data_IF_291062692051
#
_entry.id   IF_291062692051
#
_cell.length_a   1.000
_cell.length_b   1.000
_cell.length_c   1.000
_cell.angle_alpha   90.00
_cell.angle_beta   90.00
_cell.angle_gamma   90.00
#
_symmetry.space_group_name_H-M   'P 1'
#
loop_
_entity.id
_entity.type
_entity.pdbx_description
1 polymer ?
#
# COMPACT_ATOMS: atom_id res chain seq x y z
N UNK A 1 4.85 20.74 2.97
CA UNK A 1 4.84 21.01 1.67
C UNK A 1 3.06 20.80 1.43
N UNK A 2 2.63 21.65 1.22
CA UNK A 2 1.07 21.74 1.24
C UNK A 2 0.61 21.17 -0.10
N UNK A 3 -0.30 20.05 -0.18
CA UNK A 3 -0.50 19.12 -1.97
C UNK A 3 -1.16 20.31 -1.99
N UNK A 4 -1.42 20.70 -3.36
CA UNK A 4 -2.23 21.92 -3.85
C UNK A 4 -3.22 20.91 -4.17
N UNK A 5 -4.45 21.17 -3.76
CA UNK A 5 -5.64 20.74 -3.78
C UNK A 5 -6.19 21.06 -5.46
N UNK A 6 -6.49 20.59 -5.96
CA UNK A 6 -7.43 20.33 -6.98
C UNK A 6 -8.86 19.89 -6.17
N UNK A 7 -9.72 21.22 -6.12
CA UNK A 7 -10.83 20.53 -5.66
C UNK A 7 -11.03 19.28 -5.56
N UNK A 8 -11.40 18.42 -4.47
CA UNK A 8 -11.66 17.52 -4.11
C UNK A 8 -10.58 16.15 -4.10
N UNK A 9 -9.48 16.37 -4.18
CA UNK A 9 -8.22 14.97 -4.69
C UNK A 9 -7.61 15.44 -2.97
N UNK A 10 -7.77 13.93 -2.13
CA UNK A 10 -6.82 13.87 -0.80
C UNK A 10 -5.20 14.25 -1.14
N UNK A 11 -4.41 14.11 -0.09
CA UNK A 11 -2.92 13.67 -0.40
C UNK A 11 -2.72 12.52 -0.10
N UNK A 12 -1.44 12.25 -1.17
CA UNK A 12 -1.48 10.81 -1.56
C UNK A 12 -1.13 10.32 0.02
N UNK A 13 -1.76 9.10 0.43
CA UNK A 13 -1.22 8.25 1.56
C UNK A 13 -0.34 7.23 1.39
N UNK A 14 0.37 6.44 2.50
CA UNK A 14 1.14 5.59 2.53
C UNK A 14 0.47 4.35 1.17
N UNK A 15 1.44 3.90 0.91
CA UNK A 15 0.85 2.65 -0.33
C UNK A 15 -0.17 2.92 -1.92
N UNK A 16 -0.56 4.71 -1.44
CA UNK A 16 -1.19 5.16 -2.42
C UNK A 16 -0.59 4.94 -3.99
N UNK A 17 -1.12 5.01 -5.16
CA UNK A 17 -0.74 4.36 -6.37
C UNK A 17 -0.88 6.34 -7.33
N UNK A 18 0.35 6.31 -7.37
CA UNK A 18 0.71 7.72 -8.05
C UNK A 18 0.91 7.94 -9.65
N UNK A 19 -0.08 7.98 -10.28
CA UNK A 19 0.38 7.96 -11.92
C UNK A 19 0.88 9.50 -12.24
N UNK A 20 1.71 9.72 -12.82
CA UNK A 20 3.16 10.54 -13.26
C UNK A 20 2.80 10.73 -14.86
N UNK A 21 2.77 12.20 -15.42
CA UNK A 21 2.96 12.66 -16.70
C UNK A 21 4.00 11.71 -17.34
N UNK A 22 3.88 11.98 -18.90
CA UNK A 22 5.26 11.64 -19.80
C UNK A 22 6.48 12.99 -19.70
N UNK A 23 5.79 13.74 -19.42
CA UNK A 23 6.96 14.91 -19.06
C UNK A 23 7.86 14.74 -17.82
N UNK A 24 6.76 14.25 -16.35
CA UNK A 24 7.55 14.31 -15.44
C UNK A 24 8.47 13.10 -15.62
N UNK A 25 7.90 11.84 -16.22
CA UNK A 25 9.25 11.09 -15.97
C UNK A 25 10.13 11.07 -17.00
N UNK A 26 10.01 12.23 -17.81
CA UNK A 26 10.91 12.45 -18.57
C UNK A 26 12.03 13.30 -17.62
N UNK A 27 11.73 14.33 -17.12
CA UNK A 27 12.44 15.22 -16.60
C UNK A 27 13.24 14.32 -15.46
N UNK A 28 12.68 13.31 -14.85
CA UNK A 28 12.80 12.91 -14.03
C UNK A 28 14.31 11.79 -14.09
N UNK A 29 14.23 11.54 -15.40
CA UNK A 29 15.07 10.44 -16.10
C UNK A 29 16.13 11.44 -16.38
N UNK A 30 15.86 12.50 -16.63
CA UNK A 30 16.73 13.63 -17.01
C UNK A 30 17.85 13.84 -15.88
N UNK A 31 17.56 13.76 -14.60
CA UNK A 31 17.52 14.03 -13.80
C UNK A 31 18.71 12.89 -13.10
N UNK A 32 18.11 12.02 -13.41
CA UNK A 32 18.67 10.09 -13.24
C UNK A 32 18.94 9.37 -14.08
N UNK A 33 20.48 9.82 -14.28
CA UNK A 33 20.86 9.05 -15.55
C UNK A 33 21.16 7.34 -15.33
N UNK A 34 21.90 7.27 -14.13
CA UNK A 34 21.09 5.82 -13.65
C UNK A 34 20.09 4.93 -14.33
N UNK A 35 18.91 5.24 -13.76
CA UNK A 35 17.84 4.77 -14.56
C UNK A 35 17.52 5.14 -15.79
N UNK A 36 17.87 6.21 -16.57
CA UNK A 36 17.49 6.21 -17.97
C UNK A 36 18.22 5.03 -18.71
N UNK A 37 19.23 4.52 -18.42
CA UNK A 37 19.28 3.09 -19.08
C UNK A 37 18.72 1.99 -18.92
N UNK A 38 17.84 1.94 -17.59
CA UNK A 38 17.33 0.88 -17.17
C UNK A 38 16.10 0.81 -18.08
N UNK A 39 16.18 -0.66 -18.58
CA UNK A 39 15.12 -1.19 -19.62
C UNK A 39 13.96 -1.09 -19.38
N UNK A 40 14.00 -1.47 -17.68
CA UNK A 40 12.32 -2.11 -16.69
C UNK A 40 11.53 -0.68 -16.48
N UNK A 41 12.64 0.15 -16.42
CA UNK A 41 12.25 1.75 -15.66
C UNK A 41 11.52 2.64 -17.26
N UNK A 42 12.63 2.40 -18.35
CA UNK A 42 11.74 2.71 -19.39
C UNK A 42 10.72 2.09 -20.15
N UNK A 43 10.78 1.10 -20.16
CA UNK A 43 8.96 0.06 -19.93
C UNK A 43 8.13 1.12 -18.83
N UNK A 44 8.31 1.08 -18.00
CA UNK A 44 7.36 1.56 -16.78
C UNK A 44 6.72 3.13 -16.88
N UNK A 45 7.77 4.04 -17.51
CA UNK A 45 6.82 5.15 -18.24
C UNK A 45 6.11 4.89 -19.34
N UNK A 46 6.60 4.07 -20.31
CA UNK A 46 6.27 3.68 -21.73
C UNK A 46 4.87 3.37 -21.19
N UNK A 47 4.44 2.54 -20.28
CA UNK A 47 3.05 1.99 -20.03
C UNK A 47 2.26 2.40 -19.43
N UNK A 48 2.96 3.89 -18.58
CA UNK A 48 2.27 4.44 -17.65
C UNK A 48 1.82 3.91 -15.88
N UNK A 49 2.61 3.13 -15.98
CA UNK A 49 2.46 2.43 -14.88
C UNK A 49 2.75 3.53 -13.30
N UNK A 50 1.86 3.26 -12.45
CA UNK A 50 1.88 3.98 -11.57
C UNK A 50 3.19 4.11 -10.56
N UNK A 51 3.97 4.50 -9.77
CA UNK A 51 4.42 4.37 -8.66
C UNK A 51 3.66 4.62 -7.27
N UNK A 52 4.69 4.23 -6.76
CA UNK A 52 4.18 4.00 -4.78
C UNK A 52 4.03 5.22 -4.06
N UNK A 53 3.24 5.75 -3.56
CA UNK A 53 3.59 7.01 -2.20
C UNK A 53 4.50 6.47 -1.26
N UNK A 54 5.80 7.15 -1.14
CA UNK A 54 6.46 6.55 0.04
C UNK A 54 6.88 7.76 0.70
N UNK A 55 7.02 7.38 2.37
CA UNK A 55 7.46 8.53 3.33
C UNK A 55 8.82 8.90 2.88
N UNK A 56 9.12 10.34 2.78
CA UNK A 56 10.06 11.12 2.40
C UNK A 56 10.88 10.55 3.60
N UNK A 57 12.51 10.77 2.99
CA UNK A 57 14.04 10.98 3.77
C UNK A 57 14.33 12.51 4.26
N UNK A 58 15.08 12.40 5.23
CA UNK A 58 15.24 13.77 6.06
C UNK A 58 15.32 15.04 5.11
N UNK A 59 15.92 14.41 3.79
CA UNK A 59 17.23 15.35 2.65
C UNK A 59 16.36 15.28 1.32
N UNK A 60 15.09 14.79 1.64
CA UNK A 60 14.48 15.24 0.13
C UNK A 60 13.11 16.36 0.17
N UNK A 61 13.68 17.25 0.16
CA UNK A 61 12.98 18.68 0.84
C UNK A 61 11.50 19.25 -0.12
N UNK A 62 11.45 18.77 -1.82
CA UNK A 62 11.25 18.75 -3.03
C UNK A 62 10.76 17.72 -3.71
N UNK A 63 9.52 18.26 -3.73
CA UNK A 63 9.10 16.77 -4.71
C UNK A 63 8.35 16.01 -3.69
N UNK A 64 7.35 14.92 -4.54
CA UNK A 64 6.39 13.58 -4.24
C UNK A 64 7.75 12.96 -4.32
N UNK A 65 7.65 12.22 -2.74
CA UNK A 65 8.60 10.80 -2.58
C UNK A 65 7.91 9.91 -3.14
N UNK A 66 8.45 9.45 -4.38
CA UNK A 66 8.08 7.81 -4.89
C UNK A 66 8.76 6.50 -5.06
N UNK A 67 8.23 5.59 -4.93
CA UNK A 67 8.95 3.99 -5.59
C UNK A 67 8.55 3.71 -5.85
N UNK A 68 9.77 2.61 -7.30
CA UNK A 68 9.04 1.52 -8.37
C UNK A 68 9.57 0.33 -7.48
N UNK A 69 8.23 -0.37 -7.43
CA UNK A 69 9.04 -2.00 -6.80
C UNK A 69 9.49 -2.82 -7.73
N UNK A 70 10.51 -3.14 -7.90
CA UNK A 70 11.01 -4.46 -9.34
C UNK A 70 10.60 -5.35 -9.07
N UNK A 71 10.20 -6.11 -9.96
CA UNK A 71 9.97 -7.65 -9.71
C UNK A 71 10.72 -8.30 -9.42
N UNK A 72 11.06 -9.74 -8.69
CA UNK A 72 12.18 -10.65 -8.53
C UNK A 72 13.38 -10.72 -9.60
N UNK A 73 12.61 -11.08 -10.68
CA UNK A 73 13.61 -11.15 -12.01
C UNK A 73 14.52 -10.21 -12.09
N UNK A 74 14.08 -8.92 -11.58
CA UNK A 74 15.13 -7.60 -11.64
C UNK A 74 15.44 -7.25 -10.58
N UNK A 75 15.70 -8.09 -9.61
CA UNK A 75 16.54 -8.31 -8.11
C UNK A 75 15.88 -7.61 -7.29
N UNK A 76 14.55 -7.41 -7.84
CA UNK A 76 13.28 -7.04 -6.32
C UNK A 76 13.87 -6.04 -5.87
N UNK A 77 14.55 -5.11 -6.20
CA UNK A 77 14.93 -3.69 -6.15
C UNK A 77 13.70 -2.64 -5.77
N UNK A 78 14.06 -1.82 -4.89
CA UNK A 78 13.31 -1.27 -4.94
C UNK A 78 14.09 0.33 -5.14
N UNK A 79 13.31 1.44 -6.49
CA UNK A 79 14.06 2.46 -6.59
C UNK A 79 13.02 3.40 -6.43
N UNK A 80 13.94 4.69 -5.76
CA UNK A 80 13.88 5.77 -4.84
C UNK A 80 13.44 6.62 -5.79
N UNK A 81 12.44 7.87 -5.92
CA UNK A 81 12.43 8.53 -7.24
C UNK A 81 11.97 10.13 -6.48
N UNK A 82 11.67 11.04 -6.94
CA UNK A 82 11.13 12.42 -6.40
C UNK A 82 10.83 13.10 -7.59
N UNK A 83 9.63 13.14 -7.58
CA UNK A 83 8.94 13.39 -8.96
C UNK A 83 7.94 15.28 -8.35
N UNK A 84 8.19 15.90 -9.07
CA UNK A 84 7.31 17.38 -9.07
C UNK A 84 6.08 17.19 -9.02
N UNK A 85 5.62 17.45 -8.37
CA UNK A 85 3.79 17.62 -7.74
C UNK A 85 2.95 18.05 -8.91
N UNK A 86 3.44 19.35 -9.99
CA UNK A 86 2.76 19.46 -10.80
C UNK A 86 3.20 18.55 -11.94
N UNK A 87 3.45 17.51 -12.10
CA UNK A 87 4.05 15.86 -12.94
C UNK A 87 2.87 15.36 -12.49
N UNK A 88 2.06 14.93 -11.38
CA UNK A 88 1.30 14.23 -11.01
C UNK A 88 0.18 14.10 -11.69
N UNK A 89 -0.42 13.29 -12.35
CA UNK A 89 -1.66 13.27 -12.96
C UNK A 89 -2.47 12.88 -12.34
N UNK A 90 -2.67 11.75 -11.70
CA UNK A 90 -3.74 11.40 -10.46
C UNK A 90 -3.06 10.63 -9.32
N UNK A 91 -4.20 10.29 -8.41
CA UNK A 91 -3.74 9.25 -7.73
C UNK A 91 -5.04 8.25 -7.48
N UNK A 92 -4.71 7.36 -7.02
CA UNK A 92 -4.98 5.76 -6.99
C UNK A 92 -4.80 5.11 -5.70
N UNK A 93 -6.08 4.65 -4.79
CA UNK A 93 -6.38 3.37 -3.89
C UNK A 93 -5.72 2.47 -4.82
N UNK A 94 -5.01 1.81 -3.46
CA UNK A 94 -4.24 -0.12 -3.80
C UNK A 94 -5.45 -0.17 -4.70
N UNK A 95 -5.46 -2.10 -5.55
CA UNK A 95 -6.31 -2.77 -5.69
C UNK A 95 -7.42 -3.38 -4.65
N UNK A 96 -8.69 -3.46 -4.91
CA UNK A 96 -9.42 -4.65 -3.84
C UNK A 96 -9.08 -6.18 -4.19
N UNK A 97 -9.72 -6.67 -3.11
CA UNK A 97 -9.12 -8.10 -3.04
C UNK A 97 -9.73 -8.46 -4.23
N UNK A 98 -11.30 -8.45 -5.08
CA UNK A 98 -11.95 -8.72 -6.35
C UNK A 98 -10.77 -8.47 -7.06
N UNK A 99 -10.24 -7.11 -7.07
CA UNK A 99 -9.36 -6.61 -9.01
C UNK A 99 -7.87 -7.73 -8.56
N UNK A 100 -7.59 -8.22 -7.58
CA UNK A 100 -6.45 -8.70 -7.87
C UNK A 100 -6.60 -10.19 -7.74
N UNK A 101 -7.87 -11.02 -7.88
CA UNK A 101 -7.85 -11.80 -7.30
C UNK A 101 -7.84 -12.59 -8.95
N UNK A 102 -8.11 -12.41 -9.71
CA UNK A 102 -7.49 -13.32 -11.27
C UNK A 102 -5.98 -13.24 -11.27
N UNK A 103 -5.07 -12.45 -10.58
CA UNK A 103 -4.00 -12.52 -10.59
C UNK A 103 -2.74 -13.20 -10.04
N UNK A 104 -4.01 -13.59 -8.89
CA UNK A 104 -3.58 -14.64 -7.75
C UNK A 104 -3.07 -15.75 -7.81
N UNK A 105 -2.17 -16.44 -6.95
CA UNK A 105 -1.75 -17.94 -7.33
C UNK A 105 -3.78 -18.61 -7.13
N UNK A 106 -4.05 -19.91 -7.54
CA UNK A 106 -5.18 -20.50 -7.38
C UNK A 106 -5.40 -20.92 -6.13
N UNK A 107 -4.41 -21.51 -5.45
CA UNK A 107 -4.94 -22.03 -4.11
C UNK A 107 -4.86 -20.75 -2.91
N UNK A 108 -4.74 -19.25 -3.73
CA UNK A 108 -5.06 -18.28 -2.78
C UNK A 108 -6.48 -17.99 -3.05
N UNK A 109 -7.56 -18.30 -4.05
CA UNK A 109 -8.43 -18.06 -4.27
C UNK A 109 -9.47 -17.83 -2.82
N UNK A 110 -9.57 -19.14 -2.25
CA UNK A 110 -10.44 -19.44 -0.99
C UNK A 110 -10.47 -18.30 0.09
N UNK A 111 -9.04 -17.80 0.31
CA UNK A 111 -8.62 -16.92 1.38
C UNK A 111 -9.05 -15.62 0.64
N UNK A 112 -8.65 -14.98 -0.28
CA UNK A 112 -8.86 -13.97 -0.74
C UNK A 112 -10.65 -13.90 -0.90
N UNK A 113 -11.46 -15.26 -1.15
CA UNK A 113 -12.74 -14.85 -1.05
C UNK A 113 -13.13 -14.88 0.50
N UNK A 114 -12.74 -15.17 1.23
CA UNK A 114 -13.24 -15.40 2.92
C UNK A 114 -12.51 -13.71 3.28
N UNK A 115 -12.00 -12.93 3.17
CA UNK A 115 -11.46 -11.75 3.21
C UNK A 115 -12.45 -10.79 2.41
N UNK A 116 -12.79 -11.10 1.46
CA UNK A 116 -13.92 -10.15 0.75
C UNK A 116 -15.06 -9.93 1.55
N UNK A 117 -15.40 -10.90 1.92
CA UNK A 117 -16.89 -11.58 2.64
C UNK A 117 -16.56 -11.00 4.30
N UNK A 118 -15.55 -11.14 5.00
CA UNK A 118 -14.62 -10.43 6.05
C UNK A 118 -14.83 -8.50 6.31
N UNK A 119 -14.28 -8.39 4.83
CA UNK A 119 -14.71 -6.68 5.02
C UNK A 119 -16.20 -6.18 5.32
N UNK A 120 -16.94 -6.97 4.15
CA UNK A 120 -18.80 -6.82 4.43
C UNK A 120 -19.26 -6.48 5.86
N UNK A 121 -18.98 -7.73 6.59
CA UNK A 121 -19.27 -8.24 7.52
C UNK A 121 -18.91 -7.37 8.65
N UNK A 122 -17.36 -6.56 8.65
CA UNK A 122 -16.87 -5.52 9.27
C UNK A 122 -16.76 -4.57 9.23
N UNK A 123 -17.46 -3.82 7.80
CA UNK A 123 -17.28 -2.67 7.12
C UNK A 123 -16.49 -2.17 7.10
N UNK A 124 -15.18 -3.08 6.90
CA UNK A 124 -13.69 -2.45 6.60
C UNK A 124 -13.63 -2.16 5.29
N UNK A 125 -12.49 -1.79 4.81
CA UNK A 125 -12.42 -1.30 3.73
C UNK A 125 -10.70 -2.42 2.85
N UNK A 126 -10.69 -3.43 2.21
CA UNK A 126 -9.70 -3.75 2.19
C UNK A 126 -9.00 -3.37 1.15
N UNK A 127 -7.47 -3.41 0.44
CA UNK A 127 -7.20 -3.06 -0.26
C UNK A 127 -5.09 -3.86 -0.46
N UNK A 128 -5.18 -4.48 -1.41
CA UNK A 128 -4.02 -5.24 -1.56
C UNK A 128 -3.21 -4.36 -1.91
N UNK A 129 -1.74 -4.38 -1.30
CA UNK A 129 -0.39 -3.77 -1.61
C UNK A 129 0.23 -4.93 -2.23
N UNK A 130 2.11 -4.69 -2.06
CA UNK A 130 2.59 -5.62 -2.38
C UNK A 130 2.86 -6.33 -3.75
N UNK A 131 3.00 -7.39 -3.61
CA UNK A 131 3.45 -8.08 -4.78
C UNK A 131 2.27 -8.80 -5.90
N UNK A 132 1.31 -8.89 -5.07
CA UNK A 132 -0.11 -9.38 -5.67
C UNK A 132 -0.43 -7.91 -6.32
N UNK A 133 -0.62 -7.14 -5.58
CA UNK A 133 -0.90 -5.79 -6.26
C UNK A 133 -0.49 -5.41 -7.50
N UNK A 134 1.14 -5.52 -7.85
CA UNK A 134 2.25 -5.08 -8.51
C UNK A 134 1.95 -5.93 -9.65
N UNK A 135 1.55 -7.55 -9.32
CA UNK A 135 1.72 -8.04 -10.24
C UNK A 135 0.09 -8.21 -10.93
N UNK A 136 -0.75 -7.68 -10.36
CA UNK A 136 -1.94 -7.14 -11.24
C UNK A 136 -1.74 -5.30 -12.17
N UNK A 137 -1.38 -5.09 -11.03
CA UNK A 137 -0.80 -3.50 -12.02
C UNK A 137 -0.14 -3.65 -13.23
N UNK A 138 0.85 -4.46 -13.47
CA UNK A 138 2.00 -4.81 -14.23
C UNK A 138 2.11 -5.64 -15.60
N UNK A 139 1.05 -6.74 -15.06
CA UNK A 139 1.26 -7.78 -15.83
C UNK A 139 2.21 -8.78 -15.05
N UNK A 140 3.53 -8.20 -15.13
CA UNK A 140 4.47 -8.88 -14.37
C UNK A 140 4.85 -9.70 -13.36
N UNK A 141 5.64 -10.79 -13.11
CA UNK A 141 5.38 -12.02 -12.52
C UNK A 141 6.55 -11.26 -11.25
N UNK A 142 5.49 -11.07 -9.86
CA UNK A 142 5.97 -10.49 -8.61
C UNK A 142 5.73 -11.57 -7.54
N UNK A 143 4.40 -12.26 -8.05
CA UNK A 143 4.07 -13.18 -6.61
C UNK A 143 4.78 -14.73 -7.13
N UNK A 144 5.66 -15.08 -5.40
CA UNK A 144 6.49 -16.52 -5.70
C UNK A 144 5.70 -17.53 -4.77
N UNK A 145 6.37 -18.43 -4.52
CA UNK A 145 6.03 -19.16 -3.60
C UNK A 145 6.20 -18.77 -2.14
N UNK A 146 7.17 -18.17 -1.55
CA UNK A 146 7.37 -17.36 -0.63
C UNK A 146 6.74 -15.78 -0.45
N UNK A 147 5.81 -15.80 -1.10
CA UNK A 147 5.04 -14.34 -1.12
C UNK A 147 3.98 -14.08 -0.08
N UNK A 148 3.70 -13.08 1.06
CA UNK A 148 2.86 -13.11 2.00
C UNK A 148 1.66 -12.28 0.65
N UNK A 149 0.45 -12.26 1.67
CA UNK A 149 -0.45 -11.58 1.02
C UNK A 149 -0.18 -9.96 1.93
N UNK A 150 0.15 -9.23 1.28
CA UNK A 150 -0.07 -7.17 1.92
C UNK A 150 -1.55 -7.04 1.91
N UNK A 151 -2.14 -6.66 2.70
CA UNK A 151 -3.59 -6.08 2.78
C UNK A 151 -3.41 -4.91 3.66
N UNK A 152 -3.99 -4.01 3.04
CA UNK A 152 -4.22 -2.49 4.60
C UNK A 152 -5.44 -2.77 4.40
N UNK A 153 -6.17 -2.90 5.55
CA UNK A 153 -7.72 -3.40 6.11
C UNK A 153 -7.60 -1.66 6.50
N UNK A 154 -8.75 -0.53 6.27
CA UNK A 154 -9.34 0.83 6.73
C UNK A 154 -10.61 0.40 7.33
N UNK A 155 -10.33 0.80 8.54
CA UNK A 155 -11.40 0.71 9.16
C UNK A 155 -11.94 1.67 10.15
N UNK A 156 -13.06 1.53 10.67
CA UNK A 156 -13.89 3.02 10.85
C UNK A 156 -14.05 3.03 12.64
N UNK A 157 -14.95 3.92 12.85
CA UNK A 157 -15.01 4.05 14.74
C UNK A 157 -16.02 3.31 15.10
N UNK A 158 -16.70 2.44 14.20
CA UNK A 158 -17.77 1.54 14.79
C UNK A 158 -17.36 0.25 14.65
N UNK A 159 -16.25 -0.45 13.95
CA UNK A 159 -15.29 -0.97 13.51
C UNK A 159 -15.07 -1.96 15.30
N UNK A 160 -15.89 -3.65 15.38
CA UNK A 160 -15.48 -4.54 16.51
C UNK A 160 -13.75 -4.85 15.90
N UNK A 161 -12.71 -3.97 16.65
CA UNK A 161 -11.38 -4.35 15.95
C UNK A 161 -10.55 -5.87 16.64
N UNK A 162 -10.80 -5.95 17.50
CA UNK A 162 -10.98 -6.71 18.53
C UNK A 162 -11.61 -8.31 17.73
N UNK A 163 -12.68 -8.18 17.66
CA UNK A 163 -13.40 -9.49 16.59
C UNK A 163 -13.09 -9.16 15.17
N UNK A 164 -12.45 -7.97 14.22
CA UNK A 164 -12.04 -8.14 13.43
C UNK A 164 -10.59 -8.68 13.33
N UNK A 165 -10.12 -8.75 14.11
CA UNK A 165 -8.70 -9.53 14.13
C UNK A 165 -8.37 -10.87 14.41
N UNK A 166 -9.45 -11.38 15.31
CA UNK A 166 -9.67 -12.70 15.47
C UNK A 166 -10.02 -13.53 14.16
N UNK A 167 -11.19 -13.11 13.50
CA UNK A 167 -11.85 -13.60 12.22
C UNK A 167 -10.54 -13.46 11.00
N UNK A 168 -9.59 -12.23 11.07
CA UNK A 168 -8.30 -12.61 10.21
C UNK A 168 -7.84 -13.69 10.92
N UNK A 169 -7.29 -13.43 11.93
CA UNK A 169 -6.36 -15.09 12.67
C UNK A 169 -6.81 -16.20 12.15
N UNK A 170 -8.47 -16.18 12.40
CA UNK A 170 -9.29 -17.32 11.95
C UNK A 170 -8.92 -17.84 10.59
N UNK A 171 -8.78 -16.66 9.29
CA UNK A 171 -8.51 -17.09 8.06
C UNK A 171 -7.12 -17.46 7.49
N UNK A 172 -5.93 -16.94 8.23
CA UNK A 172 -4.58 -17.20 8.13
C UNK A 172 -4.40 -18.25 8.17
N UNK A 173 -5.10 -18.53 9.80
CA UNK A 173 -4.91 -20.70 9.76
C UNK A 173 -4.96 -21.54 8.67
N UNK A 174 -5.86 -20.98 8.15
CA UNK A 174 -6.17 -22.03 6.64
C UNK A 174 -5.53 -21.60 5.53
N UNK A 175 -4.85 -20.38 5.57
CA UNK A 175 -4.58 -19.94 4.22
C UNK A 175 -3.47 -20.58 3.79
N UNK A 176 -3.09 -20.60 2.99
CA UNK A 176 -1.77 -21.39 1.99
C UNK A 176 -0.98 -20.57 2.13
N UNK A 177 -1.25 -18.94 2.37
CA UNK A 177 0.48 -17.88 2.79
C UNK A 177 0.49 -17.31 3.71
N UNK A 178 0.95 -16.35 4.58
CA UNK A 178 1.09 -15.32 5.70
C UNK A 178 0.31 -14.45 5.20
N UNK A 179 -0.75 -13.54 6.00
CA UNK A 179 -1.44 -12.28 5.38
C UNK A 179 -0.67 -11.39 6.23
N UNK A 180 0.24 -10.29 5.51
CA UNK A 180 0.66 -9.40 6.60
C UNK A 180 -0.25 -8.54 6.14
N UNK A 181 -1.04 -8.00 7.38
CA UNK A 181 -2.29 -6.62 6.88
C UNK A 181 -1.74 -5.72 8.06
N UNK A 182 -2.10 -5.03 7.57
CA UNK A 182 -2.37 -3.60 8.71
C UNK A 182 -3.73 -2.74 8.75
N UNK A 183 -4.03 -2.68 10.04
CA UNK A 183 -4.90 -1.88 9.93
C UNK A 183 -4.97 -0.10 10.11
N UNK A 184 -5.52 0.65 8.77
CA UNK A 184 -5.45 1.64 9.17
C UNK A 184 -6.28 2.40 9.19
N UNK A 185 -6.52 3.43 10.07
CA UNK A 185 -7.26 4.86 10.59
C UNK A 185 -7.73 5.55 9.18
N UNK A 186 -8.46 6.47 9.24
CA UNK A 186 -9.12 7.53 7.78
C UNK A 186 -7.76 8.21 7.88
N UNK A 187 -6.92 8.94 8.95
CA UNK A 187 -6.07 9.75 9.37
C UNK A 187 -4.84 9.03 8.53
N UNK A 188 -4.74 7.65 8.21
CA UNK A 188 -3.79 7.01 7.65
C UNK A 188 -2.57 6.56 8.62
N UNK A 189 -2.98 6.40 9.68
CA UNK A 189 -1.99 5.71 10.84
C UNK A 189 -2.42 3.97 10.76
N UNK A 190 -1.37 3.69 10.78
CA UNK A 190 -1.56 2.36 10.33
C UNK A 190 -1.05 0.94 11.93
N UNK A 191 -1.51 -0.35 11.73
CA UNK A 191 -0.68 -0.81 12.95
C UNK A 191 -1.03 -2.15 12.53
N UNK A 192 0.02 -3.39 12.81
CA UNK A 192 0.06 -4.48 12.05
C UNK A 192 -1.38 -5.43 13.01
N UNK A 193 -2.17 -6.10 12.07
CA UNK A 193 -3.25 -6.51 12.86
C UNK A 193 -2.60 -7.55 13.72
N UNK A 194 -1.18 -8.12 13.82
CA UNK A 194 -0.75 -9.39 14.96
C UNK A 194 -0.52 -8.69 16.08
N UNK A 195 0.03 -7.33 16.07
CA UNK A 195 0.18 -6.78 17.60
C UNK A 195 -1.24 -6.37 17.94
N UNK A 196 -2.11 -6.15 17.35
CA UNK A 196 -3.50 -5.74 17.86
C UNK A 196 -4.11 -6.90 17.94
N UNK A 197 -4.30 -8.31 17.79
CA UNK A 197 -4.46 -9.24 17.91
C UNK A 197 -3.81 -10.28 19.06
N UNK A 198 -2.32 -9.70 19.04
CA UNK A 198 -1.69 -10.37 20.18
C UNK A 198 -1.55 -9.51 21.94
N UNK A 199 -2.59 -8.57 21.43
CA UNK A 199 -3.23 -8.09 23.24
C UNK A 199 -1.94 -7.38 23.89
N UNK A 200 -1.08 -6.52 23.07
CA UNK A 200 0.28 -5.91 23.76
C UNK A 200 -0.80 -4.29 23.76
N UNK A 201 -0.30 -3.42 25.27
CA UNK A 201 -0.63 -2.45 24.91
C UNK A 201 -0.33 -1.21 24.48
N UNK A 202 0.71 -1.52 23.65
CA UNK A 202 1.82 -0.35 22.64
C UNK A 202 1.57 -1.29 21.11
N UNK A 203 1.77 -0.36 20.13
CA UNK A 203 1.70 -0.94 18.93
C UNK A 203 2.43 0.09 18.01
N UNK A 204 3.05 -0.52 17.18
CA UNK A 204 4.18 0.19 16.26
C UNK A 204 3.39 0.58 15.29
N UNK A 205 2.97 1.95 15.60
CA UNK A 205 2.24 2.77 14.72
C UNK A 205 2.67 3.63 13.24
N UNK A 206 2.37 3.30 12.20
CA UNK A 206 3.00 3.82 11.21
C UNK A 206 2.09 4.74 10.19
N UNK A 207 2.95 6.02 9.25
CA UNK A 207 1.94 7.03 9.13
C UNK A 207 2.73 6.96 7.89
N UNK A 208 2.30 8.11 6.91
CA UNK A 208 3.04 8.86 5.77
C UNK A 208 4.53 9.80 6.62
N UNK A 209 4.21 10.39 7.41
CA UNK A 209 5.33 11.04 8.26
C UNK A 209 6.05 10.35 9.50
N UNK A 210 5.45 9.15 10.14
CA UNK A 210 6.33 9.08 11.45
C UNK A 210 6.07 7.71 11.71
N UNK A 211 6.76 6.53 12.55
CA UNK A 211 7.04 5.88 13.29
C UNK A 211 6.82 5.85 14.31
N UNK A 212 5.53 5.24 15.41
CA UNK A 212 5.82 5.78 16.56
C UNK A 212 5.65 4.63 17.37
N UNK A 213 5.52 4.45 18.90
CA UNK A 213 5.00 3.73 19.73
C UNK A 213 3.37 4.70 20.12
N UNK A 214 2.41 3.91 20.01
CA UNK A 214 1.05 4.62 20.22
C UNK A 214 0.27 3.00 21.31
N UNK A 215 -0.15 3.67 22.59
CA UNK A 215 -1.35 3.15 23.35
C UNK A 215 -2.09 2.60 22.50
N UNK A 216 -2.49 1.17 22.48
CA UNK A 216 -3.80 0.28 21.88
C UNK A 216 -4.78 1.20 21.82
N UNK A 217 -5.49 1.85 22.98
CA UNK A 217 -6.84 2.09 23.26
C UNK A 217 -6.56 3.29 22.37
N UNK A 218 -5.77 4.23 22.55
CA UNK A 218 -5.84 4.98 21.95
C UNK A 218 -5.65 5.16 20.56
N UNK A 219 -4.60 4.55 20.03
CA UNK A 219 -5.20 3.54 18.18
C UNK A 219 -6.38 3.83 18.12
N UNK A 220 -6.83 2.58 18.67
CA UNK A 220 -8.47 2.39 18.19
C UNK A 220 -9.38 3.65 18.70
N UNK A 221 -9.53 4.39 19.10
CA UNK A 221 -10.24 5.66 19.77
C UNK A 221 -10.40 6.63 19.15
N UNK A 222 -9.04 7.02 18.37
CA UNK A 222 -8.37 7.94 17.40
C UNK A 222 -9.54 7.65 16.32
N UNK A 223 -9.72 6.50 15.88
CA UNK A 223 -10.52 6.31 14.79
C UNK A 223 -12.22 6.61 14.81
N UNK A 224 -12.35 7.18 15.99
CA UNK A 224 -14.17 7.48 16.79
C UNK A 224 -14.11 9.22 16.50
N UNK A 225 -13.27 9.42 16.55
CA UNK A 225 -13.21 11.26 16.32
C UNK A 225 -12.38 11.63 14.57
N UNK A 226 -12.69 11.36 14.03
CA UNK A 226 -12.35 11.72 12.67
C UNK A 226 -13.75 11.55 11.19
#
# INVERSE_FOLDING_TARGET
MTWPCKQGERSPGRHDLVFVSPAGWRAMLEARGDLAADALVARWSKMGWPAIRRRALPYEEAGLALGLPLPPSAGKKRISLLVDIDHVVSVARPPSLRQVRAYAPRNWWPTLDRLDRLELRHSVDARVFGSLAWQSLTGLDYVTDRSDLDVLFEFRGETDVDRFVADVAAIENEAPMRIDGELMRADGAAANWRELHGGGSELLVKSIESVILLGRNRFISGARGS
#
